data_IF_982241221713
#
_entry.id   IF_982241221713
#
_cell.length_a   1.000
_cell.length_b   1.000
_cell.length_c   1.000
_cell.angle_alpha   90.00
_cell.angle_beta   90.00
_cell.angle_gamma   90.00
#
_symmetry.space_group_name_H-M   'P 1'
#
loop_
_entity.id
_entity.type
_entity.pdbx_description
1 polymer ?
#
# COMPACT_ATOMS: atom_id res chain seq x y z
N UNK A 1 6.36 -11.01 9.17
CA UNK A 1 7.70 -10.85 9.94
C UNK A 1 8.10 -9.30 9.75
N UNK A 2 8.15 -8.52 8.85
CA UNK A 2 8.59 -7.09 8.17
C UNK A 2 8.00 -6.29 9.11
N UNK A 3 7.08 -6.35 9.42
CA UNK A 3 6.32 -5.28 10.58
C UNK A 3 7.11 -5.46 12.30
N UNK A 4 7.50 -6.91 12.35
CA UNK A 4 8.28 -6.68 13.71
C UNK A 4 9.60 -6.17 13.86
N UNK A 5 10.29 -6.66 12.16
CA UNK A 5 12.09 -6.31 11.95
C UNK A 5 11.44 -4.59 12.32
N UNK A 6 10.35 -3.97 11.50
CA UNK A 6 10.16 -2.46 12.22
C UNK A 6 10.08 -1.83 13.35
N UNK A 7 9.58 -2.84 14.24
CA UNK A 7 9.11 -2.21 15.58
C UNK A 7 10.46 -1.46 16.24
N UNK A 8 11.69 -2.33 15.70
CA UNK A 8 12.93 -2.21 16.43
C UNK A 8 13.77 -0.62 15.48
N UNK A 9 13.47 -0.71 14.16
CA UNK A 9 13.63 0.77 13.86
C UNK A 9 13.15 1.84 14.31
N UNK A 10 14.12 3.32 13.88
CA UNK A 10 13.11 4.27 14.36
C UNK A 10 12.19 4.28 13.37
N UNK A 11 11.12 5.62 13.43
CA UNK A 11 10.01 6.02 12.77
C UNK A 11 10.77 6.15 11.70
N UNK A 12 11.30 6.98 11.33
CA UNK A 12 12.07 7.62 10.47
C UNK A 12 13.07 6.98 9.36
N UNK A 13 13.54 5.81 9.73
CA UNK A 13 14.42 5.10 9.39
C UNK A 13 13.72 3.78 8.58
N UNK A 14 12.33 3.41 8.88
CA UNK A 14 11.31 2.86 8.47
C UNK A 14 11.42 3.03 6.91
N UNK A 15 11.80 1.67 5.85
CA UNK A 15 11.79 1.87 4.87
C UNK A 15 10.62 -0.03 4.65
N UNK A 16 9.19 0.48 4.01
CA UNK A 16 8.20 -0.16 3.71
C UNK A 16 8.75 -1.05 2.62
N UNK A 17 8.78 -2.39 2.69
CA UNK A 17 8.68 -3.21 1.02
C UNK A 17 7.03 -2.93 0.56
N UNK A 18 6.93 -3.24 -0.78
CA UNK A 18 5.67 -2.75 -1.57
C UNK A 18 4.68 -3.82 -1.08
N UNK A 19 4.82 -5.10 -0.67
CA UNK A 19 3.54 -6.02 0.45
C UNK A 19 2.99 -4.99 1.12
N UNK A 20 4.05 -4.23 2.37
CA UNK A 20 3.65 -3.63 3.50
C UNK A 20 2.93 -2.22 2.91
N UNK A 21 3.29 -1.72 1.81
CA UNK A 21 2.50 -0.17 1.38
C UNK A 21 1.12 -0.45 0.91
N UNK A 22 1.25 -1.52 -0.33
CA UNK A 22 0.39 -2.07 -0.79
C UNK A 22 -0.87 -2.71 0.41
N UNK A 23 -0.60 -3.08 1.69
CA UNK A 23 -1.88 -3.01 2.51
C UNK A 23 -1.98 -2.05 3.33
N UNK A 24 -1.32 -0.99 3.50
CA UNK A 24 -1.16 0.36 4.11
C UNK A 24 -1.77 1.08 3.33
N UNK A 25 -2.16 1.18 2.27
CA UNK A 25 -2.60 1.49 0.84
C UNK A 25 -4.24 0.93 1.04
N UNK A 26 -4.63 -0.21 1.01
CA UNK A 26 -5.80 -0.55 1.06
C UNK A 26 -6.31 -0.20 2.21
N UNK A 27 -5.99 -0.19 4.01
CA UNK A 27 -6.35 0.09 5.40
C UNK A 27 -7.02 1.77 5.16
N UNK A 28 -5.57 2.25 4.58
CA UNK A 28 -6.31 3.74 4.04
C UNK A 28 -7.45 4.13 3.23
N UNK A 29 -7.72 3.35 2.61
CA UNK A 29 -8.78 3.71 1.76
C UNK A 29 -10.09 3.07 2.02
N UNK A 30 -9.93 2.02 2.78
CA UNK A 30 -10.85 1.40 3.74
C UNK A 30 -11.79 2.17 4.52
N UNK A 31 -10.55 3.19 5.55
CA UNK A 31 -10.69 3.79 6.43
C UNK A 31 -9.80 5.13 6.80
N UNK A 32 -9.67 6.33 6.26
CA UNK A 32 -8.93 7.24 6.93
C UNK A 32 -8.73 7.70 8.02
N UNK A 33 -9.95 7.74 8.79
CA UNK A 33 -10.17 8.10 10.17
C UNK A 33 -9.05 7.40 11.15
N UNK A 34 -9.63 6.03 11.01
CA UNK A 34 -8.71 5.16 11.57
C UNK A 34 -7.59 4.67 11.39
N UNK A 35 -7.20 4.85 10.40
CA UNK A 35 -5.75 5.20 9.50
C UNK A 35 -4.88 5.74 10.48
N UNK A 36 -5.13 6.82 10.14
CA UNK A 36 -4.99 8.14 11.29
C UNK A 36 -4.65 8.13 12.45
N UNK A 37 -5.24 7.57 13.30
CA UNK A 37 -5.38 7.44 14.73
C UNK A 37 -4.62 6.05 14.57
N UNK A 38 -4.02 5.69 14.51
CA UNK A 38 -3.27 4.26 14.51
C UNK A 38 -1.79 4.79 14.29
N UNK A 39 -1.78 5.68 13.29
CA UNK A 39 -0.68 6.05 12.81
C UNK A 39 -0.35 7.32 14.17
N UNK A 40 -1.06 7.72 14.44
CA UNK A 40 -0.44 9.09 15.65
C UNK A 40 0.00 8.04 16.96
N UNK A 41 -0.92 7.08 17.37
CA UNK A 41 -0.29 6.64 18.44
C UNK A 41 0.73 5.16 18.14
N UNK A 42 0.79 5.79 16.77
CA UNK A 42 2.33 4.64 16.41
C UNK A 42 2.38 3.28 17.04
N UNK A 43 0.98 3.11 16.98
CA UNK A 43 0.24 1.16 17.57
C UNK A 43 0.83 0.27 16.70
N UNK A 44 1.50 0.59 15.50
CA UNK A 44 1.79 -0.53 14.31
C UNK A 44 2.65 0.62 13.89
N UNK A 45 3.60 -0.32 13.19
CA UNK A 45 4.71 -0.07 12.18
C UNK A 45 4.21 0.12 10.91
N UNK A 46 3.24 0.71 10.70
CA UNK A 46 2.32 1.16 9.70
C UNK A 46 3.31 1.97 8.60
N UNK A 47 3.02 2.29 7.17
CA UNK A 47 3.44 3.12 6.26
C UNK A 47 2.75 4.63 7.24
N UNK A 48 3.36 5.59 7.01
CA UNK A 48 3.12 6.98 6.85
C UNK A 48 2.31 7.66 5.83
N UNK A 49 1.07 8.10 5.71
CA UNK A 49 0.35 8.51 4.73
C UNK A 49 1.81 9.27 3.47
N UNK A 50 2.76 10.37 4.21
CA UNK A 50 3.81 10.44 3.25
C UNK A 50 4.13 9.35 2.38
N UNK A 51 4.45 7.71 2.15
CA UNK A 51 4.49 7.01 1.61
C UNK A 51 3.90 6.38 0.82
N UNK A 52 2.38 6.34 1.32
CA UNK A 52 1.36 5.96 0.13
C UNK A 52 0.53 6.82 -0.88
N UNK A 53 1.19 7.78 -0.68
CA UNK A 53 0.93 8.89 -1.84
C UNK A 53 1.92 8.85 -3.22
N UNK A 54 2.89 8.44 -3.09
CA UNK A 54 3.75 7.50 -3.85
C UNK A 54 2.98 6.14 -4.57
N UNK A 55 2.16 5.31 -4.02
CA UNK A 55 1.39 4.50 -4.44
C UNK A 55 0.10 5.29 -5.19
N UNK A 56 -0.46 6.29 -4.98
CA UNK A 56 -2.06 6.95 -5.30
C UNK A 56 -1.25 7.15 -6.35
N UNK A 57 -0.37 7.68 -6.76
CA UNK A 57 -0.26 8.54 -8.43
C UNK A 57 0.15 7.81 -8.96
N UNK A 58 0.56 6.16 -8.88
CA UNK A 58 0.47 5.58 -9.61
C UNK A 58 -0.76 4.89 -10.22
N UNK A 59 -1.67 4.42 -8.96
CA UNK A 59 -3.07 4.00 -8.78
C UNK A 59 -4.35 4.59 -9.18
N UNK A 60 -4.06 6.43 -9.82
CA UNK A 60 -4.99 6.93 -10.40
C UNK A 60 -5.10 6.49 -11.73
N UNK A 61 -6.65 5.87 -11.30
CA UNK A 61 -7.60 5.74 -12.16
C UNK A 61 -8.29 7.06 -12.85
N UNK A 62 -6.93 7.84 -13.21
CA UNK A 62 -7.43 8.79 -13.95
C UNK A 62 -9.30 8.83 -14.58
N UNK A 63 -9.85 9.83 -14.84
CA UNK A 63 -11.54 9.73 -15.54
C UNK A 63 -11.05 9.10 -17.27
N UNK A 64 -10.05 8.69 -17.26
CA UNK A 64 -9.75 8.41 -18.89
C UNK A 64 -9.61 6.37 -18.89
N UNK A 65 -9.51 6.08 -17.48
CA UNK A 65 -10.10 4.26 -17.52
C UNK A 65 -9.04 4.02 -16.73
N UNK A 66 -9.25 2.37 -17.23
CA UNK A 66 -7.84 1.01 -16.53
C UNK A 66 -6.61 1.33 -17.92
N UNK A 67 -5.39 1.39 -17.34
CA UNK A 67 -4.21 1.46 -18.02
C UNK A 67 -4.19 0.52 -18.57
N UNK A 68 -3.37 0.29 -19.98
CA UNK A 68 -3.54 -1.27 -20.91
C UNK A 68 -2.00 -1.79 -20.00
N UNK A 69 -1.44 -1.47 -19.60
CA UNK A 69 -0.68 -2.10 -18.69
C UNK A 69 -1.07 -2.84 -17.15
N UNK A 70 -2.38 -2.12 -16.80
CA UNK A 70 -2.76 -3.23 -15.56
C UNK A 70 -3.62 -4.22 -16.20
N UNK A 71 -4.21 -3.59 -17.38
CA UNK A 71 -5.31 -4.81 -18.15
C UNK A 71 -4.30 -6.04 -18.53
N UNK A 72 -3.35 -6.07 -19.40
CA UNK A 72 -2.40 -6.98 -19.45
C UNK A 72 -1.83 -7.49 -18.21
N UNK A 73 -1.57 -6.81 -17.66
CA UNK A 73 -0.99 -7.99 -16.33
C UNK A 73 -2.16 -8.65 -15.13
N UNK A 74 -3.31 -8.05 -15.40
CA UNK A 74 -4.36 -8.32 -14.74
C UNK A 74 -4.65 -9.93 -15.80
N UNK A 75 -4.81 -9.82 -17.12
CA UNK A 75 -5.30 -10.73 -18.17
C UNK A 75 -4.15 -11.89 -18.07
N UNK A 76 -2.66 -11.59 -17.61
CA UNK A 76 -1.63 -12.88 -17.61
C UNK A 76 -1.91 -13.18 -16.05
N UNK A 77 -2.52 -12.85 -15.30
CA UNK A 77 -2.20 -13.16 -13.72
C UNK A 77 -3.86 -14.34 -14.03
N UNK A 78 -5.25 -13.68 -14.86
CA UNK A 78 -6.34 -14.53 -14.43
C UNK A 78 -5.96 -15.67 -14.97
N UNK A 79 -4.85 -15.71 -16.54
CA UNK A 79 -4.90 -17.07 -17.37
C UNK A 79 -4.24 -18.01 -16.82
N UNK A 80 -2.70 -17.60 -15.84
CA UNK A 80 -2.50 -18.11 -14.76
C UNK A 80 -2.72 -19.21 -13.49
N UNK A 81 -4.19 -18.94 -13.03
CA UNK A 81 -4.89 -19.68 -12.24
C UNK A 81 -5.87 -19.98 -12.72
N UNK A 82 -5.83 -20.75 -14.02
CA UNK A 82 -6.62 -21.16 -14.45
C UNK A 82 -6.39 -22.20 -15.94
N UNK A 83 -4.82 -22.55 -15.42
CA UNK A 83 -4.41 -23.26 -16.22
C UNK A 83 -3.72 -24.24 -15.06
#
# INVERSE_FOLDING_TARGET
MEQMTLLFKSPNARRYLLGLLSVGFLRQNVSTALYNQINSWNLLTIPFPKHLRALSSVLTIVETGLPVSTVKYLGAKIKYILE
#
